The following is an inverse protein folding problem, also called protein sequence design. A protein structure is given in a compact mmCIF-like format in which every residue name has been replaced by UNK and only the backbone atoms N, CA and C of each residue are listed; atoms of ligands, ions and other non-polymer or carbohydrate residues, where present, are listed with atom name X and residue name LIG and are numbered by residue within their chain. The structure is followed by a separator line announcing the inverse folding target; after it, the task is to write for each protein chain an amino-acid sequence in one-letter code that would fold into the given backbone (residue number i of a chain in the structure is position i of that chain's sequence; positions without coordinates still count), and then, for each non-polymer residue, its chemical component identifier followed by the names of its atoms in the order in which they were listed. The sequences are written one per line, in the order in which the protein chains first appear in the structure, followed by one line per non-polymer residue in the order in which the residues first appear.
data_IF_123322258546
#
_entry.id   IF_123322258546
#
_cell.length_a   1.000
_cell.length_b   1.000
_cell.length_c   1.000
_cell.angle_alpha   90.00
_cell.angle_beta   90.00
_cell.angle_gamma   90.00
#
_symmetry.space_group_name_H-M   'P 1'
#
loop_
_entity.id
_entity.type
_entity.pdbx_description
1 polymer ?
#
# COMPACT_ATOMS: atom_id res chain seq x y z
N UNK A 1 20.45 32.12 -0.52
CA UNK A 1 18.97 31.99 -1.49
C UNK A 1 18.80 30.45 -1.48
N UNK A 2 18.61 30.19 0.23
CA UNK A 2 17.37 30.08 1.08
C UNK A 2 15.94 29.46 0.44
N UNK A 3 16.08 28.27 0.59
CA UNK A 3 14.86 27.38 0.55
C UNK A 3 15.20 26.67 1.39
N UNK A 4 15.25 27.20 2.95
CA UNK A 4 15.01 25.79 3.59
C UNK A 4 13.39 26.13 3.78
N UNK A 5 12.83 24.90 4.20
CA UNK A 5 11.37 25.17 4.42
C UNK A 5 11.08 25.22 5.44
N UNK A 6 10.02 26.22 6.12
CA UNK A 6 8.94 26.96 7.39
C UNK A 6 9.51 25.46 8.14
N UNK A 7 10.46 24.77 8.49
CA UNK A 7 10.23 24.56 9.93
C UNK A 7 9.70 25.10 11.35
N UNK A 8 8.14 25.00 11.38
CA UNK A 8 7.57 25.20 12.59
C UNK A 8 8.20 24.12 13.34
N UNK A 9 9.08 23.99 15.07
CA UNK A 9 9.41 23.30 15.71
C UNK A 9 8.61 22.03 16.20
N UNK A 10 7.80 20.88 15.95
CA UNK A 10 7.11 20.28 15.98
C UNK A 10 8.05 19.24 16.97
N UNK A 11 7.59 19.51 18.00
CA UNK A 11 8.13 18.62 18.69
C UNK A 11 8.18 17.11 18.85
N UNK A 12 9.72 16.25 18.96
CA UNK A 12 9.76 15.45 18.66
C UNK A 12 8.98 14.09 19.19
N UNK A 13 8.77 14.19 20.35
CA UNK A 13 7.38 13.20 21.24
C UNK A 13 5.84 13.58 20.05
N UNK A 14 5.87 14.66 19.80
CA UNK A 14 4.68 14.90 19.08
C UNK A 14 4.52 14.03 17.58
N UNK A 15 5.77 14.65 16.74
CA UNK A 15 6.09 14.19 15.82
C UNK A 15 5.80 12.21 15.75
N UNK A 16 6.31 11.89 16.70
CA UNK A 16 6.52 9.96 17.16
C UNK A 16 5.00 9.76 17.30
N UNK A 17 4.04 10.43 18.10
CA UNK A 17 3.01 10.21 18.09
C UNK A 17 2.16 10.07 16.94
N UNK A 18 2.24 11.42 15.95
CA UNK A 18 1.66 11.12 14.89
C UNK A 18 2.34 10.17 13.84
N UNK A 19 3.45 9.39 13.79
CA UNK A 19 4.14 8.43 12.90
C UNK A 19 3.49 7.13 13.29
N UNK A 20 2.86 6.73 14.92
CA UNK A 20 2.05 5.22 15.06
C UNK A 20 1.03 5.17 14.81
N UNK A 21 0.27 6.94 14.88
CA UNK A 21 -1.14 6.65 14.60
C UNK A 21 -1.35 6.57 13.05
N UNK A 22 -0.57 7.13 12.38
CA UNK A 22 -0.60 7.00 10.77
C UNK A 22 -0.49 5.59 10.42
N UNK A 23 0.70 5.00 11.21
CA UNK A 23 0.65 3.79 10.89
C UNK A 23 -0.24 2.90 11.35
N UNK A 24 -1.08 3.17 12.58
CA UNK A 24 -1.82 2.18 13.09
C UNK A 24 -3.01 2.20 12.25
N UNK A 25 -3.32 3.15 11.80
CA UNK A 25 -4.44 3.79 11.12
C UNK A 25 -4.59 3.06 10.09
N UNK A 26 -3.97 3.14 9.39
CA UNK A 26 -3.42 2.30 7.67
C UNK A 26 -3.52 0.87 7.51
N UNK A 27 -2.91 0.60 9.09
CA UNK A 27 -2.93 -0.91 9.36
C UNK A 27 -4.24 -1.57 9.51
N UNK A 28 -5.30 -1.15 10.50
CA UNK A 28 -6.48 -0.92 10.63
C UNK A 28 -7.15 -1.31 9.21
N UNK A 29 -7.13 0.00 8.07
CA UNK A 29 -7.83 -0.03 7.00
C UNK A 29 -7.22 -1.50 5.92
N UNK A 30 -6.30 -1.56 6.34
CA UNK A 30 -5.40 -2.45 4.74
C UNK A 30 -5.97 -3.75 5.20
N UNK A 31 -5.77 -4.12 6.74
CA UNK A 31 -6.41 -5.07 7.06
C UNK A 31 -7.63 -5.76 7.04
N UNK A 32 -8.91 -4.72 7.38
CA UNK A 32 -10.19 -4.73 6.99
C UNK A 32 -10.89 -4.95 5.48
N UNK A 33 -9.41 -4.42 4.14
CA UNK A 33 -9.76 -4.51 3.14
C UNK A 33 -9.30 -5.84 2.58
N UNK A 34 -8.17 -6.59 3.31
CA UNK A 34 -8.08 -7.75 3.03
C UNK A 34 -8.79 -8.74 3.33
N UNK A 35 -9.72 -8.68 4.68
CA UNK A 35 -10.44 -9.82 5.07
C UNK A 35 -11.69 -8.86 4.60
N UNK A 36 -12.11 -8.15 3.93
CA UNK A 36 -13.29 -7.98 3.20
C UNK A 36 -13.22 -8.68 1.38
N UNK A 37 -11.72 -8.35 1.24
CA UNK A 37 -10.94 -9.20 -0.19
C UNK A 37 -11.49 -10.73 0.00
N UNK A 38 -10.88 -11.53 1.01
CA UNK A 38 -11.17 -12.45 1.06
C UNK A 38 -12.53 -13.27 1.35
N UNK A 39 -13.05 -12.50 1.91
CA UNK A 39 -14.68 -12.87 2.21
C UNK A 39 -15.56 -12.78 0.91
N UNK A 40 -15.44 -11.98 -0.08
CA UNK A 40 -15.64 -11.40 -1.39
C UNK A 40 -15.19 -12.53 -2.29
N UNK A 41 -13.77 -12.84 -2.37
CA UNK A 41 -13.17 -14.22 -2.90
C UNK A 41 -13.52 -15.41 -2.71
N UNK A 42 -14.05 -15.51 -2.21
CA UNK A 42 -13.77 -16.80 -1.32
C UNK A 42 -14.95 -17.52 -0.79
N UNK A 43 -15.92 -16.52 -0.33
CA UNK A 43 -17.17 -16.69 0.59
C UNK A 43 -18.22 -16.66 -0.23
N UNK A 44 -18.35 -15.34 -0.64
CA UNK A 44 -19.55 -14.47 -1.58
C UNK A 44 -19.54 -14.32 -3.24
N UNK A 45 -18.09 -15.09 -3.40
CA UNK A 45 -18.09 -15.17 -5.00
C UNK A 45 -18.39 -13.84 -5.64
N UNK A 46 -17.88 -12.59 -5.36
CA UNK A 46 -18.44 -11.68 -5.65
C UNK A 46 -17.60 -11.17 -6.82
N UNK A 47 -17.87 -10.91 -8.22
CA UNK A 47 -17.50 -10.32 -9.27
C UNK A 47 -16.39 -8.82 -8.54
N UNK A 48 -16.50 -7.92 -7.44
CA UNK A 48 -16.05 -7.45 -7.18
C UNK A 48 -15.17 -7.32 -6.15
N UNK A 49 -14.66 -8.95 -6.22
CA UNK A 49 -13.73 -9.18 -5.15
C UNK A 49 -11.83 -8.76 -5.76
N UNK A 50 -11.87 -8.70 -6.71
CA UNK A 50 -10.83 -8.69 -7.76
C UNK A 50 -10.19 -7.03 -7.65
N UNK A 51 -11.36 -6.02 -7.71
CA UNK A 51 -11.20 -4.74 -7.79
C UNK A 51 -10.84 -4.20 -5.64
N UNK A 52 -11.62 -5.20 -4.47
CA UNK A 52 -11.23 -4.71 -3.63
C UNK A 52 -9.81 -4.95 -3.00
N UNK A 53 -9.53 -6.38 -3.59
CA UNK A 53 -8.06 -6.73 -3.63
C UNK A 53 -7.34 -5.95 -4.18
N UNK A 54 -7.07 -5.52 -5.44
CA UNK A 54 -6.43 -4.36 -6.03
C UNK A 54 -6.29 -3.01 -5.30
N UNK A 55 -7.46 -2.82 -4.90
CA UNK A 55 -7.07 -1.26 -3.98
C UNK A 55 -6.21 -1.80 -2.41
N UNK A 56 -6.92 -2.92 -1.99
CA UNK A 56 -5.67 -3.03 -0.64
C UNK A 56 -4.20 -3.45 -0.41
N UNK A 57 -4.07 -4.20 -1.99
CA UNK A 57 -2.27 -4.44 -2.38
C UNK A 57 -1.57 -3.09 -2.30
N UNK A 58 -2.29 -2.05 -3.09
CA UNK A 58 -1.80 -0.71 -3.22
C UNK A 58 -1.63 0.29 -2.31
N UNK A 59 -2.21 0.09 -0.89
CA UNK A 59 -2.41 0.60 0.20
C UNK A 59 -1.46 0.66 0.78
N UNK A 60 -1.24 -0.90 0.80
CA UNK A 60 0.39 -1.73 1.11
C UNK A 60 1.27 -1.35 0.89
N UNK A 61 1.78 -1.35 -0.35
CA UNK A 61 2.97 -1.19 -1.42
C UNK A 61 2.61 0.92 -1.13
N UNK A 62 1.92 2.00 -0.80
CA UNK A 62 1.92 2.95 -1.04
C UNK A 62 2.23 3.16 0.71
N UNK A 63 1.71 2.31 1.83
CA UNK A 63 2.39 2.94 3.48
C UNK A 63 3.42 2.79 3.56
N UNK A 64 4.43 1.38 2.39
CA UNK A 64 5.00 1.37 2.86
C UNK A 64 6.45 1.97 2.38
N UNK A 65 5.95 2.39 0.63
CA UNK A 65 6.71 3.52 0.27
C UNK A 65 6.73 4.88 1.39
N UNK A 66 5.66 5.42 1.53
CA UNK A 66 5.56 6.73 2.84
C UNK A 66 6.34 6.34 3.74
N UNK A 67 6.62 5.48 4.64
CA UNK A 67 7.34 4.55 5.49
C UNK A 67 8.82 5.07 5.52
N UNK A 68 8.58 3.97 4.18
CA UNK A 68 10.63 4.64 3.48
C UNK A 68 10.84 6.08 3.33
N UNK A 69 10.22 6.86 2.58
CA UNK A 69 9.81 8.45 2.42
C UNK A 69 10.14 9.34 3.72
N UNK A 70 9.45 8.93 4.77
CA UNK A 70 9.78 9.65 6.16
C UNK A 70 10.81 9.72 6.43
N UNK A 71 11.53 7.95 6.60
CA UNK A 71 13.53 8.53 6.94
C UNK A 71 13.93 9.31 6.11
N UNK A 72 13.72 8.82 4.71
CA UNK A 72 14.94 9.63 4.17
C UNK A 72 14.79 10.99 4.43
N UNK A 73 13.44 11.57 4.77
CA UNK A 73 13.25 13.01 4.58
C UNK A 73 13.56 13.61 5.87
N UNK A 74 13.63 12.27 7.21
CA UNK A 74 13.82 12.58 8.37
C UNK A 74 15.27 12.14 9.19
N UNK A 75 15.98 12.61 7.53
CA UNK A 75 17.72 12.30 7.98
C UNK A 75 17.58 10.62 8.93
N UNK A 76 16.61 9.49 8.63
CA UNK A 76 17.25 7.95 9.30
C UNK A 76 17.21 8.19 10.34
N UNK A 77 15.86 9.19 11.32
CA UNK A 77 16.16 9.02 12.85
C UNK A 77 15.44 8.40 13.36
N UNK A 78 14.80 7.39 12.55
CA UNK A 78 14.42 6.12 13.62
C UNK A 78 15.38 4.65 13.73
N UNK A 79 15.94 4.43 12.41
CA UNK A 79 16.94 3.82 11.97
C UNK A 79 18.50 4.10 12.21
N UNK A 80 18.84 5.17 11.66
CA UNK A 80 20.29 5.57 11.88
C UNK A 80 21.04 5.21 13.13
N UNK A 81 20.64 5.04 13.90
CA UNK A 81 21.66 4.69 15.07
C UNK A 81 21.69 3.54 14.91
N UNK A 82 21.39 2.55 14.05
CA UNK A 82 21.53 0.95 14.01
C UNK A 82 23.00 1.16 12.99
N UNK A 83 23.29 -0.62 13.15
CA UNK A 83 24.55 -0.67 12.05
C UNK A 83 23.96 -1.04 10.86
N UNK A 84 24.50 -0.44 9.78
CA UNK A 84 24.31 -0.66 8.64
C UNK A 84 23.79 -2.18 8.05
N UNK A 85 24.56 -3.47 8.86
CA UNK A 85 24.00 -4.78 8.38
C UNK A 85 22.46 -4.99 8.96
N UNK A 86 22.39 -4.54 10.02
CA UNK A 86 20.72 -4.39 10.89
C UNK A 86 19.49 -3.91 10.10
N UNK A 87 19.80 -2.57 9.49
CA UNK A 87 19.30 -1.78 9.09
C UNK A 87 19.02 -2.35 7.42
N UNK A 88 19.79 -3.03 6.82
CA UNK A 88 19.78 -3.73 5.21
C UNK A 88 18.99 -4.93 5.88
N UNK A 89 19.46 -6.13 6.84
CA UNK A 89 18.72 -7.21 7.28
C UNK A 89 16.76 -6.83 7.79
N UNK A 90 16.83 -6.43 9.11
CA UNK A 90 15.67 -6.30 9.93
C UNK A 90 15.08 -5.33 9.25
N UNK A 91 15.37 -3.93 8.42
CA UNK A 91 14.59 -2.65 8.04
C UNK A 91 14.00 -2.98 6.63
N UNK A 92 15.13 -3.21 5.64
CA UNK A 92 14.98 -3.14 4.41
C UNK A 92 14.78 -4.77 3.54
N UNK A 93 15.32 -5.17 4.21
CA UNK A 93 14.69 -6.92 3.93
C UNK A 93 13.13 -7.38 3.63
N UNK A 94 12.93 -6.83 4.87
CA UNK A 94 10.95 -7.07 5.32
C UNK A 94 10.44 -6.22 4.75
N UNK A 95 10.45 -5.15 4.69
CA UNK A 95 10.07 -3.74 4.01
C UNK A 95 9.50 -4.16 2.91
N UNK A 96 10.75 -4.73 2.05
CA UNK A 96 11.08 -4.44 1.00
C UNK A 96 10.29 -6.24 0.53
N UNK A 97 10.43 -6.70 0.93
CA UNK A 97 9.21 -8.12 0.86
C UNK A 97 7.40 -7.44 0.37
N UNK A 98 7.29 -6.65 1.73
CA UNK A 98 6.29 -6.00 1.34
C UNK A 98 5.84 -4.63 0.34
N UNK A 99 6.96 -4.28 -0.15
CA UNK A 99 6.34 -4.15 -2.01
C UNK A 99 6.33 -4.82 -2.63
N UNK A 100 7.37 -5.86 -2.71
CA UNK A 100 7.14 -6.68 -4.25
C UNK A 100 5.93 -7.68 -4.11
N UNK A 101 5.50 -8.23 -3.15
CA UNK A 101 4.80 -9.43 -2.68
C UNK A 101 3.38 -8.67 -2.93
N UNK A 102 2.97 -7.58 -2.31
CA UNK A 102 1.76 -6.66 -2.96
C UNK A 102 1.39 -6.44 -4.39
N UNK A 103 3.07 -6.14 -4.81
CA UNK A 103 2.81 -5.57 -6.08
C UNK A 103 2.72 -6.47 -7.40
N UNK A 104 3.40 -7.84 -6.48
CA UNK A 104 2.87 -8.74 -7.75
C UNK A 104 1.30 -9.61 -7.71
N UNK A 105 0.80 -9.17 -6.87
CA UNK A 105 -0.60 -9.82 -6.45
C UNK A 105 -1.40 -8.37 -7.40
N UNK A 106 -1.12 -7.40 -6.76
CA UNK A 106 -2.02 -6.04 -7.48
C UNK A 106 -1.69 -6.22 -9.15
N UNK A 107 -0.68 -7.00 -9.73
CA UNK A 107 0.37 -7.12 -11.40
C UNK A 107 -1.45 -8.05 -11.77
N UNK A 108 -1.43 -9.35 -10.87
CA UNK A 108 -2.25 -10.16 -11.13
C UNK A 108 -3.81 -9.86 -11.18
N UNK A 109 -4.03 -9.36 -10.18
CA UNK A 109 -5.52 -9.22 -9.83
C UNK A 109 -5.73 -7.51 -10.97
N UNK A 110 -4.67 -6.52 -11.48
CA UNK A 110 -4.72 -5.71 -12.11
C UNK A 110 -5.34 -6.27 -13.66
N UNK A 111 -4.35 -7.50 -14.30
CA UNK A 111 -4.96 -8.19 -15.34
C UNK A 111 -6.25 -8.84 -15.39
N UNK A 112 -6.90 -9.26 -14.15
CA UNK A 112 -8.08 -10.20 -14.06
C UNK A 112 -9.18 -9.32 -14.62
N UNK A 113 -8.66 -7.95 -13.88
CA UNK A 113 -10.13 -6.72 -14.17
C UNK A 113 -10.05 -6.60 -15.47
N UNK A 114 -9.05 -6.12 -16.26
CA UNK A 114 -8.76 -5.98 -17.52
C UNK A 114 -9.40 -6.57 -18.44
N UNK A 115 -8.86 -8.09 -18.47
CA UNK A 115 -9.36 -9.28 -18.48
C UNK A 115 -11.00 -9.02 -18.71
N UNK A 116 -11.99 -9.13 -17.22
CA UNK A 116 -13.34 -8.72 -17.40
C UNK A 116 -14.35 -7.64 -17.48
N UNK A 117 -13.31 -6.70 -18.07
CA UNK A 117 -13.50 -5.14 -19.07
C UNK A 117 -13.54 -5.41 -20.18
N UNK A 118 -12.62 -6.40 -21.14
CA UNK A 118 -12.69 -6.79 -22.01
C UNK A 118 -14.28 -7.32 -22.85
N UNK A 119 -14.39 -8.66 -21.64
CA UNK A 119 -15.51 -9.43 -21.71
C UNK A 119 -17.16 -8.65 -21.48
N UNK A 120 -16.69 -7.91 -20.52
CA UNK A 120 -18.45 -6.92 -20.56
C UNK A 120 -18.64 -5.78 -21.85
N UNK A 121 -17.16 -5.65 -22.08
CA UNK A 121 -17.53 -4.95 -23.48
C UNK A 121 -17.95 -5.43 -24.90
N UNK A 122 -17.09 -6.65 -25.12
CA UNK A 122 -17.45 -7.70 -25.97
C UNK A 122 -18.96 -7.84 -26.39
N UNK A 123 -19.68 -7.99 -24.87
CA UNK A 123 -21.31 -8.49 -24.52
C UNK A 123 -21.79 -7.07 -24.71
N UNK A 124 -21.81 -6.37 -24.28
CA UNK A 124 -22.85 -4.59 -24.57
C UNK A 124 -22.66 -4.61 -25.94
N UNK A 125 -21.52 -5.13 -26.65
CA UNK A 125 -21.02 -4.28 -28.52
C UNK A 125 -22.16 -5.28 -29.34
N UNK A 126 -22.07 -6.45 -28.72
CA UNK A 126 -23.31 -7.45 -29.15
C UNK A 126 -24.86 -7.30 -29.13
N UNK A 127 -24.85 -6.74 -27.46
CA UNK A 127 -26.65 -6.61 -27.44
C UNK A 127 -27.00 -5.29 -28.14
N UNK A 128 -26.11 -4.19 -28.20
CA UNK A 128 -26.62 -3.14 -29.07
C UNK A 128 -26.68 -3.51 -30.67
N UNK A 129 -26.53 -4.45 -31.23
CA UNK A 129 -26.20 -4.84 -32.53
C UNK A 129 -27.39 -5.48 -33.09
N UNK A 130 -28.37 -6.46 -32.03
CA UNK A 130 -29.51 -7.13 -32.23
C UNK A 130 -30.53 -5.89 -32.44
#
# INVERSE_FOLDING_TARGET
MLLGPLYHPFLPHEQTNSRVLHAALMNLIENTLNIVYLYLAHIAESPIAPLVGYVSVHLTVGKTLLYWAQEYFCGFCAIGHNKLSNILLFWVFPNGLWIVVPSLIGYTLGKQLVQQLYVAHEVSKKSKKK
#
